data_IF_789883817208
#
_entry.id   IF_789883817208
#
_cell.length_a   1.000
_cell.length_b   1.000
_cell.length_c   1.000
_cell.angle_alpha   90.00
_cell.angle_beta   90.00
_cell.angle_gamma   90.00
#
_symmetry.space_group_name_H-M   'P 1'
#
loop_
_entity.id
_entity.type
_entity.pdbx_description
1 polymer ?
#
# COMPACT_ATOMS: atom_id res chain seq x y z
N UNK A 1 -0.80 -2.30 -6.16
CA UNK A 1 -0.84 -1.42 -8.00
C UNK A 1 -1.26 0.24 -8.00
N UNK A 2 -1.49 0.65 -7.50
CA UNK A 2 -1.55 2.40 -7.92
C UNK A 2 -0.04 2.91 -7.00
N UNK A 3 0.41 2.70 -6.04
CA UNK A 3 1.44 2.88 -5.10
C UNK A 3 2.86 2.79 -6.32
N UNK A 4 2.28 1.44 -6.68
CA UNK A 4 3.92 0.82 -7.87
C UNK A 4 3.57 2.09 -8.97
N UNK A 5 2.69 2.09 -9.54
CA UNK A 5 1.90 2.84 -11.02
C UNK A 5 2.74 4.24 -10.53
N UNK A 6 2.31 4.86 -9.36
CA UNK A 6 3.16 6.32 -8.62
C UNK A 6 4.63 6.54 -8.80
N UNK A 7 5.41 5.16 -7.92
CA UNK A 7 6.39 5.00 -8.07
C UNK A 7 7.54 4.80 -9.33
N UNK A 8 6.69 4.39 -9.92
CA UNK A 8 8.02 4.05 -11.42
C UNK A 8 7.36 5.50 -12.48
N UNK A 9 6.10 6.06 -12.11
CA UNK A 9 5.66 7.46 -12.95
C UNK A 9 6.80 8.45 -12.29
N UNK A 10 7.16 8.74 -10.97
CA UNK A 10 8.19 9.66 -10.70
C UNK A 10 9.49 9.64 -11.45
N UNK A 11 10.27 8.81 -11.85
CA UNK A 11 11.73 8.72 -12.31
C UNK A 11 11.56 9.06 -13.40
N UNK A 12 10.10 8.51 -14.38
CA UNK A 12 9.84 9.17 -15.74
C UNK A 12 10.02 10.60 -16.34
N UNK A 13 8.73 11.13 -15.46
CA UNK A 13 8.51 12.35 -15.43
C UNK A 13 9.22 13.01 -14.87
N UNK A 14 10.60 12.97 -13.95
CA UNK A 14 11.66 13.85 -13.35
C UNK A 14 12.49 13.74 -14.94
N UNK A 15 12.84 12.74 -15.89
CA UNK A 15 14.00 12.36 -16.57
C UNK A 15 13.36 13.68 -17.94
N UNK A 16 11.86 13.15 -17.74
CA UNK A 16 11.50 14.29 -19.22
C UNK A 16 11.58 15.49 -18.72
N UNK A 17 12.11 16.27 -17.69
CA UNK A 17 11.83 17.79 -16.84
C UNK A 17 10.66 17.66 -16.68
N UNK A 18 9.88 16.89 -16.20
CA UNK A 18 8.31 17.30 -16.40
C UNK A 18 7.80 16.91 -14.55
N UNK A 19 7.18 17.79 -14.42
CA UNK A 19 6.18 17.77 -12.96
C UNK A 19 5.61 16.86 -12.93
N UNK A 20 5.50 16.06 -11.37
CA UNK A 20 4.41 14.86 -11.65
C UNK A 20 2.52 15.42 -11.09
N UNK A 21 1.89 15.21 -12.03
CA UNK A 21 0.56 15.83 -11.66
C UNK A 21 0.22 15.07 -9.91
N UNK A 22 -0.26 15.71 -9.69
CA UNK A 22 -1.38 15.24 -8.68
C UNK A 22 -0.26 14.75 -7.12
N UNK A 23 1.20 15.44 -6.48
CA UNK A 23 1.90 14.64 -5.56
C UNK A 23 0.97 14.47 -4.38
N UNK A 24 0.50 15.28 -4.13
CA UNK A 24 -0.33 14.42 -2.77
C UNK A 24 -1.15 13.47 -2.77
N UNK A 25 -1.02 12.66 -4.10
CA UNK A 25 -1.71 11.20 -4.24
C UNK A 25 -0.72 10.25 -3.40
N UNK A 26 0.53 10.47 -3.39
CA UNK A 26 1.28 9.80 -2.65
C UNK A 26 0.83 9.32 -1.19
N UNK A 27 1.15 10.85 -0.52
CA UNK A 27 0.84 10.70 0.92
C UNK A 27 -0.75 10.14 1.51
N UNK A 28 -1.65 10.36 0.36
CA UNK A 28 -2.78 9.49 0.37
C UNK A 28 -3.27 8.13 0.02
N UNK A 29 -2.51 8.25 -0.69
CA UNK A 29 -2.09 6.71 -1.06
C UNK A 29 -1.39 5.39 -0.17
N UNK A 30 -0.68 6.16 0.56
CA UNK A 30 0.92 5.80 1.74
C UNK A 30 -0.61 5.51 3.25
N UNK A 31 -1.46 6.87 3.84
CA UNK A 31 -2.25 6.51 4.74
C UNK A 31 -3.26 5.65 4.67
N UNK A 32 -3.77 5.14 3.33
CA UNK A 32 -4.93 4.01 3.29
C UNK A 32 -4.10 3.03 2.91
N UNK A 33 -3.36 2.98 2.43
CA UNK A 33 -2.35 1.82 2.70
C UNK A 33 -2.20 1.25 4.36
N UNK A 34 -1.26 2.37 4.77
CA UNK A 34 -1.09 1.81 6.51
C UNK A 34 -2.18 2.01 6.93
N UNK A 35 -3.66 2.54 6.94
CA UNK A 35 -4.56 1.83 7.17
C UNK A 35 -5.49 0.37 7.13
N UNK A 36 -5.31 -0.17 6.08
CA UNK A 36 -5.83 -1.27 5.50
C UNK A 36 -5.36 -2.43 6.10
N UNK A 37 -3.73 -2.05 6.43
CA UNK A 37 -2.56 -2.83 7.08
C UNK A 37 -2.94 -3.27 8.89
N UNK A 38 -3.15 -1.46 9.24
CA UNK A 38 -3.83 -1.90 10.58
C UNK A 38 -5.25 -2.70 10.64
N UNK A 39 -6.25 -1.99 10.15
CA UNK A 39 -7.81 -3.12 9.96
C UNK A 39 -7.11 -4.81 9.70
N UNK A 40 -6.22 -4.85 8.91
CA UNK A 40 -6.01 -6.97 8.65
C UNK A 40 -5.18 -6.81 9.76
N UNK A 41 -4.15 -6.55 10.72
CA UNK A 41 -3.41 -6.64 11.43
C UNK A 41 -4.65 -7.06 12.66
N UNK A 42 -5.39 -6.22 12.99
CA UNK A 42 -6.60 -6.12 13.98
C UNK A 42 -6.80 -7.53 13.72
N UNK A 43 -7.84 -7.60 12.57
CA UNK A 43 -8.41 -8.84 12.60
C UNK A 43 -7.42 -10.41 12.44
N UNK A 44 -6.28 -10.18 12.12
CA UNK A 44 -5.76 -11.08 12.11
C UNK A 44 -5.29 -11.63 14.06
N UNK A 45 -5.42 -10.73 14.42
CA UNK A 45 -5.18 -11.07 16.06
C UNK A 45 -6.33 -11.61 16.44
N UNK A 46 -7.62 -11.10 16.13
CA UNK A 46 -9.02 -11.90 16.79
C UNK A 46 -9.08 -13.22 16.09
N UNK A 47 -8.68 -13.61 14.64
CA UNK A 47 -8.66 -14.56 14.06
C UNK A 47 -8.29 -15.87 15.07
N UNK A 48 -9.07 -16.93 15.27
CA UNK A 48 -8.84 -18.05 16.09
C UNK A 48 -8.17 -19.31 15.27
N UNK A 49 -8.58 -19.42 14.17
CA UNK A 49 -8.08 -20.14 12.69
C UNK A 49 -6.44 -19.96 12.48
N UNK A 50 -5.71 -20.71 13.22
CA UNK A 50 -3.89 -20.41 12.05
C UNK A 50 -3.63 -20.41 11.07
N UNK A 51 -5.10 -21.67 9.86
CA UNK A 51 -4.76 -20.97 8.76
C UNK A 51 -4.71 -19.77 7.93
N UNK A 52 -6.29 -19.32 8.87
CA UNK A 52 -7.07 -17.65 8.29
C UNK A 52 -6.12 -16.85 8.62
N UNK A 53 -5.74 -16.91 10.00
CA UNK A 53 -4.15 -16.03 10.50
C UNK A 53 -2.86 -15.50 9.48
N UNK A 54 -2.73 -17.16 9.35
CA UNK A 54 -1.72 -17.10 7.98
C UNK A 54 -1.71 -16.38 6.90
N UNK A 55 -2.99 -16.98 6.38
CA UNK A 55 -3.18 -15.74 4.72
C UNK A 55 -3.83 -14.59 4.91
N UNK A 56 -4.02 -14.10 6.10
CA UNK A 56 -4.20 -12.61 6.30
C UNK A 56 -3.01 -11.72 6.21
N UNK A 57 -1.79 -12.61 7.04
CA UNK A 57 -0.46 -12.31 7.44
C UNK A 57 -0.10 -12.10 6.20
N UNK A 58 0.24 -13.49 5.43
CA UNK A 58 0.62 -12.79 3.72
C UNK A 58 0.52 -11.56 3.02
N UNK A 59 -1.25 -11.29 3.13
CA UNK A 59 -1.68 -10.20 2.32
C UNK A 59 -1.16 -8.94 3.04
N UNK A 60 -1.03 -8.88 4.39
CA UNK A 60 -0.75 -7.74 4.83
C UNK A 60 0.93 -7.50 4.48
N UNK A 61 1.64 -8.40 4.53
CA UNK A 61 3.48 -8.52 3.82
C UNK A 61 3.10 -8.04 2.17
N UNK A 62 2.50 -8.42 1.51
CA UNK A 62 2.48 -7.68 0.20
C UNK A 62 1.48 -6.46 -0.15
N UNK A 63 1.25 -5.84 0.78
CA UNK A 63 0.17 -4.27 0.89
C UNK A 63 1.70 -3.30 0.97
#
# INVERSE_FOLDING_TARGET
MEKNMLLSQKPMLLSQNMRMPYPERFPKVRKTMCRIKQVLTERALVEEDASRRKALREIINDL
#
